data_IF_198345450786
#
_entry.id   IF_198345450786
#
_cell.length_a   1.000
_cell.length_b   1.000
_cell.length_c   1.000
_cell.angle_alpha   90.00
_cell.angle_beta   90.00
_cell.angle_gamma   90.00
#
_symmetry.space_group_name_H-M   'P 1'
#
loop_
_entity.id
_entity.type
_entity.pdbx_description
1 polymer ?
#
# COMPACT_ATOMS: atom_id res chain seq x y z
N UNK A 1 -0.99 7.70 -10.53
CA UNK A 1 -2.08 8.10 -12.04
C UNK A 1 -2.66 7.18 -12.68
N UNK A 2 -2.04 5.82 -12.66
CA UNK A 2 -2.77 5.10 -14.16
C UNK A 2 -3.97 4.34 -12.59
N UNK A 3 -3.84 4.20 -11.51
CA UNK A 3 -4.96 3.34 -10.50
C UNK A 3 -6.15 4.88 -10.83
N UNK A 4 -6.22 5.88 -11.70
CA UNK A 4 -7.81 6.77 -11.60
C UNK A 4 -7.91 6.09 -13.07
N UNK A 5 -7.41 5.24 -14.00
CA UNK A 5 -8.07 5.13 -15.12
C UNK A 5 -8.68 3.37 -15.22
N UNK A 6 -9.39 3.26 -14.64
CA UNK A 6 -10.42 1.75 -15.17
C UNK A 6 -9.79 0.71 -16.09
N UNK A 7 -9.18 -0.42 -15.96
CA UNK A 7 -8.07 -1.20 -16.60
C UNK A 7 -6.91 -1.25 -16.48
N UNK A 8 -6.13 0.43 -15.96
CA UNK A 8 -4.42 0.56 -15.96
C UNK A 8 -4.18 0.24 -14.73
N UNK A 9 -5.10 -0.27 -13.63
CA UNK A 9 -4.23 0.04 -12.47
C UNK A 9 -3.18 -1.05 -12.61
N UNK A 10 -2.94 -1.81 -13.13
CA UNK A 10 -1.78 -2.67 -13.29
C UNK A 10 -0.66 -2.02 -13.91
N UNK A 11 -0.48 -1.33 -14.38
CA UNK A 11 0.35 -0.38 -14.55
C UNK A 11 0.98 0.67 -13.12
N UNK A 12 0.45 1.45 -12.67
CA UNK A 12 0.57 1.33 -11.03
C UNK A 12 1.54 0.25 -10.46
N UNK A 13 0.91 -0.95 -10.12
CA UNK A 13 1.75 -2.27 -9.71
C UNK A 13 2.67 -2.34 -10.00
N UNK A 14 2.88 -2.10 -11.31
CA UNK A 14 4.01 -2.62 -12.05
C UNK A 14 5.35 -1.71 -12.36
N UNK A 15 4.98 -0.36 -12.32
CA UNK A 15 6.12 0.82 -12.02
C UNK A 15 5.76 1.12 -10.46
N UNK A 16 5.06 1.12 -9.34
CA UNK A 16 5.97 0.69 -8.65
C UNK A 16 6.99 0.04 -7.70
N UNK A 17 6.33 -1.69 -8.20
CA UNK A 17 7.36 -2.49 -8.03
C UNK A 17 8.98 -2.10 -8.72
N UNK A 18 8.55 -2.10 -9.82
CA UNK A 18 9.92 -1.42 -10.68
C UNK A 18 10.94 -0.23 -10.20
N UNK A 19 10.58 0.81 -9.19
CA UNK A 19 10.90 2.24 -8.88
C UNK A 19 11.44 1.57 -7.98
N UNK A 20 10.52 0.92 -6.81
CA UNK A 20 11.30 0.03 -5.40
C UNK A 20 12.32 -0.61 -5.47
N UNK A 21 12.58 -1.73 -6.61
CA UNK A 21 13.58 -2.53 -6.34
C UNK A 21 14.74 -1.64 -7.15
N UNK A 22 14.80 -1.05 -7.97
CA UNK A 22 15.30 -0.63 -8.93
C UNK A 22 15.90 0.83 -7.88
N UNK A 23 15.78 1.90 -7.18
CA UNK A 23 16.17 3.24 -6.56
C UNK A 23 16.00 2.56 -4.83
N UNK A 24 15.75 1.97 -4.43
CA UNK A 24 15.80 1.42 -2.90
C UNK A 24 16.56 0.58 -2.66
N UNK A 25 17.70 0.71 -2.12
CA UNK A 25 18.54 0.03 -1.69
C UNK A 25 19.05 -0.23 0.07
N UNK A 26 18.84 -1.44 0.36
CA UNK A 26 19.50 -1.57 2.57
C UNK A 26 20.80 -1.02 1.86
N UNK A 27 20.88 -0.07 2.06
CA UNK A 27 22.57 0.60 2.15
C UNK A 27 22.37 1.93 2.39
N UNK A 28 23.81 2.80 2.83
CA UNK A 28 23.59 4.09 3.42
C UNK A 28 23.07 5.04 2.22
N UNK A 29 23.84 4.73 1.18
CA UNK A 29 22.80 5.59 -0.31
C UNK A 29 22.23 4.69 -1.09
N UNK A 30 20.94 4.14 0.07
CA UNK A 30 20.20 3.69 -0.56
C UNK A 30 18.55 4.21 -1.06
N UNK A 31 18.57 5.55 -1.32
CA UNK A 31 17.27 6.62 -1.59
C UNK A 31 17.71 7.24 -2.80
N UNK A 32 16.80 7.18 -3.94
CA UNK A 32 17.29 8.22 -5.03
C UNK A 32 17.58 9.65 -4.93
N UNK A 33 18.24 10.38 -3.85
CA UNK A 33 18.17 11.80 -3.61
C UNK A 33 18.01 12.22 -2.50
N UNK A 34 17.82 12.95 -2.04
CA UNK A 34 17.47 13.57 -1.19
C UNK A 34 16.02 12.87 -0.39
N UNK A 35 16.27 12.79 1.21
CA UNK A 35 15.05 12.59 2.34
C UNK A 35 14.03 13.42 1.63
N UNK A 36 14.23 15.09 2.04
CA UNK A 36 13.24 16.11 2.21
C UNK A 36 12.51 15.93 3.56
N UNK A 37 13.01 15.86 4.52
CA UNK A 37 12.43 15.70 5.96
C UNK A 37 11.26 14.25 6.07
N UNK A 38 12.39 13.58 5.31
CA UNK A 38 11.93 11.58 5.96
C UNK A 38 10.29 11.83 4.08
N UNK A 39 10.14 12.64 3.51
CA UNK A 39 8.98 12.48 2.50
C UNK A 39 9.37 10.70 1.40
N UNK A 40 10.75 10.96 1.26
CA UNK A 40 11.18 9.99 0.36
C UNK A 40 11.27 8.70 0.58
N UNK A 41 11.49 8.50 2.21
CA UNK A 41 11.58 7.46 2.96
C UNK A 41 10.16 6.74 3.47
N UNK A 42 9.43 7.85 3.36
CA UNK A 42 7.85 7.36 3.45
C UNK A 42 7.08 7.39 2.47
N UNK A 43 7.47 7.55 1.79
CA UNK A 43 6.74 7.47 0.08
C UNK A 43 7.02 5.54 0.14
N UNK A 44 8.38 5.80 0.35
CA UNK A 44 8.58 3.78 0.15
C UNK A 44 8.37 3.17 1.02
N UNK A 45 7.89 3.59 2.00
CA UNK A 45 7.28 2.51 3.17
C UNK A 45 5.77 2.50 3.20
N UNK A 46 4.92 3.55 2.81
CA UNK A 46 3.67 3.37 2.27
C UNK A 46 3.70 2.55 1.15
N UNK A 47 4.23 2.74 -0.13
CA UNK A 47 4.30 1.56 -0.88
C UNK A 47 4.63 0.42 -0.76
N UNK A 48 5.28 0.36 0.08
CA UNK A 48 5.96 -1.39 0.66
C UNK A 48 4.59 -1.99 1.23
N UNK A 49 3.84 -0.75 2.21
CA UNK A 49 2.71 -1.35 2.64
C UNK A 49 1.80 -2.01 1.77
N UNK A 50 1.71 -1.39 0.59
CA UNK A 50 0.71 -1.44 -0.41
C UNK A 50 -0.58 -0.17 -0.64
N UNK A 51 -0.21 1.01 0.05
CA UNK A 51 -1.11 2.10 0.21
C UNK A 51 -0.34 3.55 0.00
N UNK A 52 -0.69 4.39 -0.54
CA UNK A 52 -0.48 6.11 -0.84
C UNK A 52 -1.30 6.90 -0.50
N UNK A 53 -0.97 8.02 0.47
CA UNK A 53 -2.19 8.97 0.41
C UNK A 53 -1.57 10.01 -0.78
N UNK A 54 -1.77 9.96 -1.78
CA UNK A 54 -1.89 10.64 -2.78
C UNK A 54 -2.58 12.22 -3.53
N UNK A 55 -3.18 12.49 -2.63
CA UNK A 55 -3.96 13.91 -2.65
C UNK A 55 -3.38 14.71 -1.66
N UNK A 56 -2.47 15.44 -1.20
CA UNK A 56 -2.90 16.40 0.38
C UNK A 56 -3.77 16.83 0.07
N UNK A 57 -4.14 17.16 2.10
CA UNK A 57 -5.61 17.34 2.18
C UNK A 57 -6.75 16.42 2.17
N UNK A 58 -6.71 15.62 1.11
CA UNK A 58 -7.70 13.94 1.24
C UNK A 58 -7.36 12.97 2.10
N UNK A 59 -8.37 12.60 2.92
CA UNK A 59 -7.98 11.79 3.32
C UNK A 59 -8.50 10.37 2.96
N UNK A 60 -7.84 10.10 1.79
CA UNK A 60 -7.69 8.90 1.29
C UNK A 60 -6.07 8.27 0.65
N UNK A 61 -6.39 6.71 0.50
CA UNK A 61 -5.49 6.29 -0.12
C UNK A 61 -5.81 5.38 -1.62
N UNK A 62 -4.44 5.48 -2.43
CA UNK A 62 -4.58 4.82 -3.54
C UNK A 62 -3.99 3.24 -3.58
N UNK A 63 -4.68 2.33 -3.75
CA UNK A 63 -4.28 0.87 -3.34
C UNK A 63 -3.27 0.48 -4.41
N UNK A 64 -2.00 -0.38 -3.95
CA UNK A 64 -1.39 -0.77 -4.81
C UNK A 64 -0.48 -2.54 -4.44
N UNK A 65 0.38 -3.17 -5.03
CA UNK A 65 0.96 -4.28 -4.16
C UNK A 65 1.73 -4.35 -3.31
N UNK A 66 1.32 -5.05 -1.91
CA UNK A 66 2.03 -4.83 -1.17
C UNK A 66 3.48 -5.68 -1.22
N UNK A 67 4.59 -5.00 -0.55
CA UNK A 67 6.07 -5.90 -0.93
C UNK A 67 6.18 -7.19 0.52
N UNK A 68 5.17 -6.77 1.28
CA UNK A 68 5.55 -7.67 2.13
C UNK A 68 4.35 -8.16 2.82
N UNK A 69 4.19 -9.71 3.13
CA UNK A 69 3.05 -10.80 3.42
C UNK A 69 2.47 -10.35 4.28
N UNK A 70 2.74 -9.68 5.36
CA UNK A 70 2.03 -9.24 6.27
C UNK A 70 2.75 -7.73 6.98
N UNK A 71 1.83 -7.44 7.27
CA UNK A 71 1.94 -5.41 7.82
C UNK A 71 1.02 -5.80 8.84
N UNK A 72 1.72 -5.02 10.10
CA UNK A 72 0.76 -4.67 11.46
C UNK A 72 1.09 -3.49 11.57
N UNK A 73 0.05 -2.58 11.86
CA UNK A 73 0.09 -0.86 12.14
C UNK A 73 -0.43 -1.09 13.44
N UNK A 74 0.17 -0.53 14.69
CA UNK A 74 -0.33 -0.55 15.90
C UNK A 74 -1.53 0.90 15.89
N UNK A 75 -2.25 0.94 16.80
CA UNK A 75 -3.41 1.94 16.86
C UNK A 75 -3.37 2.25 18.17
N UNK A 76 -4.12 3.25 18.33
CA UNK A 76 -4.42 3.81 19.56
C UNK A 76 -5.69 3.39 19.95
N UNK A 77 -6.27 2.39 21.21
CA UNK A 77 -7.50 2.38 20.83
C UNK A 77 -8.36 3.42 21.38
N UNK A 78 -8.18 4.32 22.43
CA UNK A 78 -8.79 5.64 22.17
C UNK A 78 -9.32 6.12 21.47
N UNK A 79 -8.12 6.62 20.35
CA UNK A 79 -8.31 7.34 19.30
C UNK A 79 -9.59 6.44 17.94
N UNK A 80 -9.20 5.22 18.10
CA UNK A 80 -9.50 4.35 17.02
C UNK A 80 -10.46 3.08 17.19
N UNK A 81 -10.57 3.08 18.51
CA UNK A 81 -11.72 1.68 18.98
C UNK A 81 -11.01 -0.08 18.39
N UNK A 82 -9.60 0.28 18.15
CA UNK A 82 -8.75 -0.73 18.06
C UNK A 82 -7.86 -0.60 17.88
N UNK A 83 -6.92 -1.40 18.76
CA UNK A 83 -5.36 -1.78 18.61
C UNK A 83 -4.45 -1.90 17.61
N UNK A 84 -5.11 -2.47 16.49
CA UNK A 84 -4.65 -2.50 15.11
C UNK A 84 -5.14 -2.35 13.83
N UNK A 85 -4.42 -2.36 12.96
CA UNK A 85 -4.42 -2.44 11.33
C UNK A 85 -3.58 -3.40 10.89
N UNK A 86 -4.32 -5.02 10.27
CA UNK A 86 -3.16 -5.70 9.54
C UNK A 86 -3.72 -5.76 8.24
N UNK A 87 -2.53 -5.65 7.25
CA UNK A 87 -2.55 -5.82 5.84
C UNK A 87 -2.09 -7.34 5.43
N UNK A 88 -3.01 -8.23 5.00
CA UNK A 88 -2.02 -9.65 4.38
C UNK A 88 -1.93 -9.44 2.90
N UNK A 89 -1.10 -10.30 2.43
CA UNK A 89 -0.78 -10.96 1.21
C UNK A 89 -0.78 -12.03 0.56
N UNK A 90 -1.51 -12.79 -0.14
CA UNK A 90 -1.10 -13.58 -0.26
C UNK A 90 -1.01 -13.85 -1.88
N UNK A 91 0.32 -14.36 -1.89
CA UNK A 91 1.34 -14.34 -3.23
C UNK A 91 1.69 -15.87 -3.79
N UNK A 92 1.19 -16.57 -4.61
CA UNK A 92 1.41 -18.00 -5.01
C UNK A 92 2.46 -18.21 -5.12
N UNK A 93 3.47 -16.94 -5.91
CA UNK A 93 5.31 -17.29 -6.08
C UNK A 93 5.62 -16.05 -6.08
N UNK A 94 7.18 -15.82 -5.73
CA UNK A 94 7.86 -14.53 -5.51
C UNK A 94 7.54 -13.47 -6.71
N UNK A 95 7.06 -14.05 -8.05
CA UNK A 95 6.90 -13.28 -8.78
C UNK A 95 5.43 -12.67 -9.33
N UNK A 96 5.04 -13.27 -8.64
CA UNK A 96 3.11 -12.43 -8.19
C UNK A 96 3.30 -10.78 -7.66
N UNK A 97 3.06 -10.40 -9.09
CA UNK A 97 2.63 -8.83 -8.56
C UNK A 97 1.38 -8.40 -8.77
N UNK A 98 0.70 -8.68 -9.53
CA UNK A 98 -0.64 -8.35 -9.99
C UNK A 98 -1.87 -8.34 -9.09
N UNK A 99 -2.05 -7.16 -8.61
CA UNK A 99 -3.54 -7.73 -7.75
C UNK A 99 -5.09 -8.07 -8.42
N UNK A 100 -5.33 -9.92 -8.14
CA UNK A 100 -6.36 -10.31 -8.39
C UNK A 100 -7.64 -10.08 -7.48
N UNK A 101 -7.16 -9.79 -6.47
CA UNK A 101 -8.21 -9.62 -5.64
C UNK A 101 -8.18 -8.87 -4.27
N UNK A 102 -8.92 -7.84 -3.87
CA UNK A 102 -9.01 -7.59 -2.76
C UNK A 102 -10.23 -7.46 -1.57
N UNK A 103 -9.76 -7.79 -0.05
CA UNK A 103 -10.97 -7.17 0.36
C UNK A 103 -10.91 -5.99 2.03
N UNK A 104 -11.25 -6.30 2.10
CA UNK A 104 -11.63 -4.98 3.31
C UNK A 104 -12.11 -4.93 4.55
N UNK A 105 -12.12 -5.37 5.37
CA UNK A 105 -13.01 -5.75 6.90
C UNK A 105 -13.73 -7.01 6.24
N UNK A 106 -13.24 -7.89 5.48
CA UNK A 106 -13.79 -9.05 4.68
C UNK A 106 -14.71 -8.71 3.87
N UNK A 107 -15.09 -7.96 3.34
CA UNK A 107 -15.90 -7.44 2.31
C UNK A 107 -14.77 -7.21 0.88
N UNK A 108 -15.34 -7.68 -0.14
CA UNK A 108 -15.13 -7.46 -1.37
C UNK A 108 -14.81 -6.46 -1.86
N UNK A 109 -13.42 -5.67 -2.53
CA UNK A 109 -13.17 -4.46 -3.09
C UNK A 109 -12.60 -4.46 -4.32
N UNK A 110 -13.51 -3.63 -5.18
CA UNK A 110 -13.46 -3.76 -6.80
C UNK A 110 -12.62 -2.27 -7.41
N UNK A 111 -12.40 -1.21 -5.80
CA UNK A 111 -11.62 -0.29 -6.13
C UNK A 111 -10.57 -0.13 -5.85
N UNK A 112 -9.24 0.80 -6.13
CA UNK A 112 -8.19 1.12 -6.16
C UNK A 112 -8.27 2.59 -5.30
N UNK A 113 -9.44 2.68 -4.61
CA UNK A 113 -9.25 3.45 -3.67
C UNK A 113 -10.00 3.93 -2.48
N UNK A 114 -9.08 4.07 -1.40
CA UNK A 114 -10.42 3.71 -0.32
C UNK A 114 -9.78 5.47 0.87
N UNK A 115 -10.82 5.76 1.76
CA UNK A 115 -10.52 6.62 2.72
C UNK A 115 -9.71 5.91 3.94
N UNK A 116 -9.21 7.14 4.80
CA UNK A 116 -8.40 7.14 6.09
C UNK A 116 -9.75 5.94 6.71
N UNK A 117 -10.95 6.43 6.89
CA UNK A 117 -12.09 6.13 7.53
C UNK A 117 -12.17 4.87 7.22
N UNK A 118 -11.89 4.15 6.09
CA UNK A 118 -12.37 2.94 5.58
C UNK A 118 -11.21 1.90 6.38
N UNK A 119 -10.55 2.76 5.98
CA UNK A 119 -9.20 1.37 6.40
C UNK A 119 -8.71 1.45 7.45
N UNK A 120 -8.95 2.04 8.60
CA UNK A 120 -8.55 2.15 9.81
C UNK A 120 -10.16 1.51 10.29
N UNK A 121 -11.08 1.77 10.18
CA UNK A 121 -12.40 0.98 10.88
C UNK A 121 -12.55 -0.52 10.50
N UNK A 122 -11.81 -0.73 9.11
CA UNK A 122 -12.51 -2.13 8.72
C UNK A 122 -11.50 -2.84 9.32
N UNK A 123 -10.12 -2.73 10.27
CA UNK A 123 -9.13 -3.30 10.93
C UNK A 123 -8.18 -4.49 10.18
N UNK A 124 -8.15 -4.65 8.75
CA UNK A 124 -7.89 -5.82 8.03
C UNK A 124 -8.13 -4.98 6.53
N UNK A 125 -7.07 -5.23 5.94
CA UNK A 125 -7.14 -5.34 4.38
C UNK A 125 -6.22 -6.58 3.80
N UNK A 126 -6.40 -7.23 2.99
CA UNK A 126 -6.00 -8.55 2.35
C UNK A 126 -5.93 -8.31 0.58
N UNK A 127 -4.85 -8.67 0.31
CA UNK A 127 -4.96 -8.80 -1.31
C UNK A 127 -4.08 -10.36 -1.46
N UNK A 128 -4.49 -10.93 -2.88
CA UNK A 128 -4.68 -11.64 -3.57
C UNK A 128 -3.95 -11.42 -4.66
N UNK A 129 -2.72 -11.98 -4.70
CA UNK A 129 -2.40 -11.50 -6.16
C UNK A 129 -1.91 -12.86 -7.34
N UNK A 130 -1.82 -12.83 -8.33
CA UNK A 130 -0.95 -13.41 -9.41
C UNK A 130 -0.10 -13.09 -10.41
#
# INVERSE_FOLDING_TARGET
>A
LFSYFKGEEWRTQKELHRLLQKYFKNAPDGIPGNDDTGTMSAWAIFNMMGFYPDCPGEPAYTLSTPVFDKVTIKLDPKYWGRDQLVIETERPSAESLYIREMELGGKKLSRYRITHEELVQSGNCEFRLR
#
